data_IF_506597254808
#
_entry.id   IF_506597254808
#
_cell.length_a   1.000
_cell.length_b   1.000
_cell.length_c   1.000
_cell.angle_alpha   90.00
_cell.angle_beta   90.00
_cell.angle_gamma   90.00
#
_symmetry.space_group_name_H-M   'P 1'
#
loop_
_entity.id
_entity.type
_entity.pdbx_description
1 polymer ?
#
# COMPACT_ATOMS: atom_id res chain seq x y z
N UNK A 1 -20.62 14.24 20.47
CA UNK A 1 -21.62 13.45 20.57
C UNK A 1 -20.52 11.61 20.96
N UNK A 2 -20.13 10.83 22.36
CA UNK A 2 -19.31 9.53 21.87
C UNK A 2 -20.64 8.70 21.87
N UNK A 3 -20.10 7.67 21.08
CA UNK A 3 -21.34 6.61 20.69
C UNK A 3 -20.79 5.17 21.77
N UNK A 4 -21.58 5.34 22.56
CA UNK A 4 -21.04 4.17 23.59
C UNK A 4 -20.56 2.95 23.15
N UNK A 5 -19.41 1.97 23.48
CA UNK A 5 -19.16 0.96 23.33
C UNK A 5 -20.16 -0.11 24.66
N UNK A 6 -20.99 -0.90 24.03
CA UNK A 6 -21.45 -2.24 24.82
C UNK A 6 -20.49 -3.18 25.23
N UNK A 7 -19.82 -3.30 26.09
CA UNK A 7 -19.34 -4.81 27.02
C UNK A 7 -20.39 -5.71 27.20
N UNK A 8 -20.67 -6.70 26.38
CA UNK A 8 -21.40 -7.99 26.76
C UNK A 8 -20.21 -8.24 27.62
N UNK A 9 -20.16 -8.34 29.12
CA UNK A 9 -19.41 -9.78 29.73
C UNK A 9 -20.44 -10.27 30.04
N UNK A 10 -20.36 -12.18 29.40
CA UNK A 10 -21.19 -12.85 29.75
C UNK A 10 -20.00 -14.16 29.73
N UNK A 11 -19.83 -14.08 31.06
CA UNK A 11 -19.17 -15.69 32.24
C UNK A 11 -20.29 -16.51 31.40
N UNK A 12 -20.15 -17.32 31.52
CA UNK A 12 -21.05 -18.60 31.15
C UNK A 12 -20.03 -19.64 31.01
N UNK A 13 -19.51 -20.78 32.55
CA UNK A 13 -18.76 -21.95 32.30
C UNK A 13 -19.67 -22.76 32.68
N UNK A 14 -19.57 -23.72 32.33
CA UNK A 14 -20.09 -25.29 32.42
C UNK A 14 -21.02 -25.59 31.01
N UNK A 15 -20.71 -27.03 30.49
CA UNK A 15 -20.56 -28.20 31.24
C UNK A 15 -19.69 -28.45 29.84
N UNK A 16 -18.36 -29.60 30.48
CA UNK A 16 -17.88 -30.49 29.21
C UNK A 16 -18.60 -31.39 28.92
N UNK A 17 -19.17 -31.47 27.98
CA UNK A 17 -19.82 -32.34 27.21
C UNK A 17 -19.16 -33.62 26.24
N UNK A 18 -18.13 -34.60 26.95
CA UNK A 18 -17.48 -35.37 25.99
C UNK A 18 -18.32 -36.25 24.87
N UNK A 19 -18.22 -35.28 24.03
CA UNK A 19 -18.23 -36.79 22.78
C UNK A 19 -17.91 -35.59 21.52
N UNK A 20 -16.67 -35.92 20.90
CA UNK A 20 -16.43 -35.21 19.87
C UNK A 20 -14.74 -35.65 20.13
N UNK A 21 -14.00 -36.76 20.50
CA UNK A 21 -12.60 -37.14 20.21
C UNK A 21 -12.52 -37.00 18.88
N UNK A 22 -12.38 -36.44 17.99
CA UNK A 22 -12.13 -36.94 16.42
C UNK A 22 -12.57 -35.88 15.45
N UNK A 23 -11.56 -34.21 16.03
CA UNK A 23 -11.61 -33.41 14.60
C UNK A 23 -10.91 -32.51 15.09
N UNK A 24 -9.47 -32.93 15.32
CA UNK A 24 -8.36 -31.97 15.79
C UNK A 24 -7.64 -32.01 14.87
N UNK A 25 -8.22 -31.35 13.44
CA UNK A 25 -7.55 -31.19 12.85
C UNK A 25 -5.99 -30.42 12.74
N UNK A 26 -5.13 -31.68 13.47
CA UNK A 26 -3.78 -31.39 13.56
C UNK A 26 -3.39 -30.90 12.46
N UNK A 27 -2.47 -29.56 12.11
CA UNK A 27 -1.89 -28.79 10.84
C UNK A 27 -1.15 -29.82 10.77
N UNK A 28 -0.80 -31.15 10.08
CA UNK A 28 0.26 -31.58 9.76
C UNK A 28 1.04 -30.34 8.90
N UNK A 29 2.18 -30.50 8.58
CA UNK A 29 3.20 -29.35 8.60
C UNK A 29 3.18 -29.48 6.92
N UNK A 30 2.05 -28.74 6.21
CA UNK A 30 2.58 -29.23 4.82
C UNK A 30 3.63 -29.30 4.29
N UNK A 31 4.47 -30.14 3.85
CA UNK A 31 5.51 -30.45 3.42
C UNK A 31 6.01 -29.34 2.33
N UNK A 32 6.68 -28.11 2.32
CA UNK A 32 7.17 -27.07 1.59
C UNK A 32 8.53 -27.93 0.80
N UNK A 33 8.22 -29.38 0.95
CA UNK A 33 9.38 -29.93 0.22
C UNK A 33 9.67 -30.17 -1.02
N UNK A 34 8.50 -29.86 -1.87
CA UNK A 34 8.29 -29.54 -3.29
C UNK A 34 9.22 -28.39 -4.03
N UNK A 35 9.08 -27.17 -3.13
CA UNK A 35 9.65 -25.94 -3.64
C UNK A 35 11.31 -26.36 -3.46
N UNK A 36 11.21 -26.70 -2.54
CA UNK A 36 12.96 -27.05 -2.18
C UNK A 36 13.46 -27.86 -2.65
N UNK A 37 12.91 -29.08 -3.09
CA UNK A 37 13.83 -29.89 -3.83
C UNK A 37 13.66 -29.65 -5.57
N UNK A 38 12.95 -28.47 -5.68
CA UNK A 38 13.10 -28.24 -7.40
C UNK A 38 14.25 -27.19 -7.14
N UNK A 39 14.30 -26.30 -6.32
CA UNK A 39 15.68 -25.57 -6.10
C UNK A 39 17.06 -26.26 -5.94
N UNK A 40 17.07 -27.52 -5.13
CA UNK A 40 17.97 -28.22 -5.20
C UNK A 40 18.48 -29.14 -6.12
N UNK A 41 17.36 -29.88 -6.86
CA UNK A 41 17.31 -30.45 -8.39
C UNK A 41 17.98 -29.63 -9.44
N UNK A 42 17.91 -27.80 -9.39
CA UNK A 42 17.71 -27.02 -10.57
C UNK A 42 19.00 -26.87 -10.37
N UNK A 43 19.86 -26.58 -8.79
CA UNK A 43 21.34 -26.23 -8.69
C UNK A 43 22.24 -27.41 -8.68
N UNK A 44 21.46 -28.57 -8.51
CA UNK A 44 22.27 -30.13 -8.95
C UNK A 44 22.40 -29.70 -10.41
N UNK A 45 21.70 -29.66 -11.16
CA UNK A 45 21.84 -29.65 -12.65
C UNK A 45 22.67 -28.59 -13.36
N UNK A 46 22.38 -27.25 -12.58
CA UNK A 46 23.33 -26.70 -13.01
C UNK A 46 24.86 -26.11 -12.52
N UNK A 47 25.09 -27.00 -11.85
CA UNK A 47 26.56 -27.50 -11.21
C UNK A 47 27.52 -28.48 -11.96
N UNK A 48 26.52 -29.52 -12.36
CA UNK A 48 26.61 -30.05 -13.03
C UNK A 48 27.24 -30.31 -14.36
N UNK A 49 26.36 -29.29 -15.19
CA UNK A 49 26.52 -28.30 -16.37
C UNK A 49 27.89 -27.78 -16.49
N UNK A 50 28.13 -27.19 -15.39
CA UNK A 50 29.61 -26.56 -15.12
C UNK A 50 30.49 -27.26 -15.12
N UNK A 51 30.19 -28.09 -14.39
CA UNK A 51 31.66 -29.04 -14.50
C UNK A 51 31.99 -29.47 -15.43
N UNK A 52 30.92 -30.32 -16.41
CA UNK A 52 31.07 -30.72 -17.35
C UNK A 52 31.78 -30.20 -18.65
N UNK A 53 31.42 -28.98 -18.59
CA UNK A 53 31.64 -27.49 -19.39
C UNK A 53 33.50 -27.64 -18.69
N UNK A 54 34.19 -27.70 -18.25
CA UNK A 54 35.40 -27.44 -17.88
C UNK A 54 36.07 -28.42 -18.01
N UNK A 55 35.14 -29.85 -18.58
CA UNK A 55 36.06 -30.73 -18.75
C UNK A 55 36.58 -31.90 -17.68
N UNK A 56 35.43 -31.73 -16.87
CA UNK A 56 36.01 -32.43 -15.54
C UNK A 56 34.51 -33.41 -15.14
N UNK A 57 34.75 -34.72 -15.13
CA UNK A 57 33.61 -36.02 -14.94
C UNK A 57 32.60 -35.31 -14.05
N UNK A 58 31.38 -36.17 -14.40
CA UNK A 58 30.03 -36.00 -14.04
C UNK A 58 30.47 -35.60 -12.18
N UNK A 59 28.80 -35.13 -11.87
CA UNK A 59 29.33 -34.45 -10.71
C UNK A 59 29.49 -35.70 -9.22
N UNK A 60 30.12 -36.04 -8.67
CA UNK A 60 31.13 -36.09 -7.80
C UNK A 60 29.53 -36.73 -7.10
N UNK A 61 29.59 -37.72 -6.32
CA UNK A 61 28.23 -38.78 -5.55
C UNK A 61 29.13 -38.61 -3.82
N UNK A 62 28.68 -37.11 -3.91
CA UNK A 62 28.36 -36.43 -2.62
C UNK A 62 27.44 -37.03 -1.86
N UNK A 63 27.94 -38.25 -0.78
CA UNK A 63 26.58 -38.83 -0.01
C UNK A 63 26.65 -37.63 1.06
N UNK A 64 25.48 -37.17 1.38
CA UNK A 64 24.82 -36.52 2.60
C UNK A 64 25.79 -36.29 3.92
N UNK A 65 26.85 -36.03 3.90
CA UNK A 65 27.23 -36.10 5.12
C UNK A 65 26.70 -35.32 6.13
N UNK A 66 26.42 -35.85 7.04
CA UNK A 66 25.89 -35.29 8.39
C UNK A 66 26.72 -34.54 8.83
N UNK A 67 26.55 -33.15 9.27
CA UNK A 67 27.61 -32.21 9.94
C UNK A 67 27.96 -32.90 10.63
N UNK A 68 29.76 -33.23 10.08
CA UNK A 68 30.41 -33.82 11.45
C UNK A 68 30.76 -32.91 12.28
N UNK A 69 30.41 -33.23 13.60
CA UNK A 69 30.86 -32.57 14.94
C UNK A 69 32.49 -32.67 14.95
N UNK A 70 33.39 -31.90 13.71
CA UNK A 70 34.33 -31.44 14.11
C UNK A 70 34.19 -30.56 14.78
N UNK A 71 34.80 -30.46 16.10
CA UNK A 71 35.28 -29.15 16.96
C UNK A 71 35.92 -28.22 15.81
N UNK A 72 34.82 -27.20 15.55
CA UNK A 72 36.02 -26.12 14.43
C UNK A 72 37.18 -25.41 15.00
N UNK A 73 38.18 -25.70 14.37
CA UNK A 73 39.15 -25.16 15.07
C UNK A 73 38.87 -23.97 15.68
N UNK A 74 39.67 -23.55 16.57
CA UNK A 74 39.30 -22.39 17.78
C UNK A 74 39.62 -21.00 16.89
N UNK A 75 40.03 -20.79 15.70
CA UNK A 75 40.01 -20.16 14.41
C UNK A 75 38.95 -19.78 13.84
N UNK A 76 38.12 -21.00 13.31
CA UNK A 76 37.10 -20.91 12.55
C UNK A 76 36.14 -21.09 13.77
N UNK A 77 36.11 -20.75 14.68
CA UNK A 77 34.93 -20.46 15.57
C UNK A 77 35.03 -19.29 15.70
N UNK A 78 36.01 -18.22 15.50
CA UNK A 78 36.18 -16.58 15.88
C UNK A 78 35.27 -16.18 14.85
N UNK A 79 36.05 -17.28 14.11
CA UNK A 79 35.22 -16.55 12.51
C UNK A 79 34.00 -16.47 12.06
N UNK A 80 33.31 -17.58 12.72
CA UNK A 80 31.93 -17.92 12.55
C UNK A 80 31.14 -17.08 13.75
N UNK A 81 31.94 -16.86 14.73
CA UNK A 81 30.94 -15.87 15.88
C UNK A 81 30.93 -14.51 15.09
N UNK A 82 32.14 -13.23 14.73
CA UNK A 82 32.11 -12.52 13.74
C UNK A 82 30.94 -11.76 12.72
N UNK A 83 31.11 -13.50 12.03
CA UNK A 83 30.00 -13.49 10.94
C UNK A 83 28.56 -13.58 11.64
N UNK A 84 28.17 -14.19 12.45
CA UNK A 84 26.84 -14.75 13.31
C UNK A 84 26.73 -12.89 13.75
N UNK A 85 27.44 -12.33 14.70
CA UNK A 85 27.26 -10.86 15.38
C UNK A 85 26.95 -9.71 14.33
N UNK A 86 27.91 -9.66 12.98
CA UNK A 86 27.50 -8.64 12.10
C UNK A 86 25.70 -9.26 10.97
N UNK A 87 25.94 -10.65 11.02
CA UNK A 87 24.30 -11.11 10.27
C UNK A 87 23.80 -10.52 11.23
N UNK A 88 23.55 -10.95 12.78
CA UNK A 88 22.87 -10.24 14.05
C UNK A 88 22.02 -8.64 13.99
N UNK A 89 23.49 -7.88 13.74
CA UNK A 89 23.92 -6.33 13.22
C UNK A 89 22.83 -6.07 11.89
N UNK A 90 23.04 -6.82 11.22
CA UNK A 90 22.30 -6.56 9.77
C UNK A 90 20.86 -6.81 9.48
N UNK A 91 20.62 -8.07 10.34
CA UNK A 91 19.15 -8.20 10.44
C UNK A 91 17.94 -7.24 11.62
N UNK A 92 18.68 -6.65 12.35
CA UNK A 92 18.30 -5.85 13.13
C UNK A 92 17.94 -4.09 12.65
N UNK A 93 19.11 -4.03 11.74
CA UNK A 93 18.98 -2.95 10.91
C UNK A 93 17.91 -3.21 9.64
N UNK A 94 18.35 -4.61 9.19
CA UNK A 94 16.77 -4.80 8.32
C UNK A 94 15.27 -4.50 8.50
N UNK A 95 15.21 -4.91 9.89
CA UNK A 95 13.62 -5.18 10.68
C UNK A 95 13.67 -3.68 11.16
N UNK A 96 14.57 -3.11 11.41
CA UNK A 96 14.00 -1.65 11.93
C UNK A 96 14.24 -0.26 10.65
N UNK A 97 15.28 -0.76 9.23
CA UNK A 97 14.51 0.00 8.37
C UNK A 97 12.94 0.05 7.73
N UNK A 98 12.77 -1.57 7.76
CA UNK A 98 11.04 -1.61 7.48
C UNK A 98 10.15 -1.01 8.07
N UNK A 99 10.66 -1.49 9.80
CA UNK A 99 9.50 -0.26 10.34
C UNK A 99 9.64 1.00 10.46
N UNK A 100 10.62 1.85 10.23
CA UNK A 100 10.68 2.77 9.83
C UNK A 100 9.97 3.46 8.28
N UNK A 101 10.12 2.50 7.51
CA UNK A 101 9.38 2.74 6.58
C UNK A 101 7.92 2.88 6.52
N UNK A 102 7.52 1.64 6.99
CA UNK A 102 6.14 1.41 7.48
C UNK A 102 5.41 2.56 8.19
N UNK A 103 6.34 3.34 9.22
CA UNK A 103 5.44 4.01 9.90
C UNK A 103 6.00 5.59 9.52
N UNK A 104 6.57 5.68 8.23
CA UNK A 104 6.80 6.56 7.30
C UNK A 104 5.20 6.90 6.70
N UNK A 105 4.88 5.96 6.19
CA UNK A 105 3.71 5.34 5.58
C UNK A 105 2.36 5.81 5.83
N UNK A 106 2.21 5.36 7.49
CA UNK A 106 1.86 5.39 7.97
C UNK A 106 1.21 6.66 8.53
N UNK A 107 2.46 7.67 9.26
CA UNK A 107 2.32 9.23 9.44
C UNK A 107 1.82 9.80 8.49
N UNK A 108 2.68 9.65 6.94
CA UNK A 108 1.79 10.60 5.87
C UNK A 108 0.33 10.50 5.57
N UNK A 109 -0.48 8.98 5.72
CA UNK A 109 -1.19 8.79 5.67
C UNK A 109 -2.30 9.44 6.66
N UNK A 110 -1.74 10.10 7.48
CA UNK A 110 -2.49 9.91 9.16
C UNK A 110 -2.87 11.33 8.71
N UNK A 111 -1.47 12.15 8.08
CA UNK A 111 -1.41 13.42 7.91
C UNK A 111 -2.41 14.05 6.95
N UNK A 112 -2.42 13.12 5.58
CA UNK A 112 -3.52 13.58 4.46
C UNK A 112 -4.60 13.06 4.99
N UNK A 113 -5.08 11.89 5.88
CA UNK A 113 -6.29 12.13 6.27
C UNK A 113 -6.79 13.18 7.03
N UNK A 114 -6.32 14.29 8.41
CA UNK A 114 -6.32 15.17 8.87
C UNK A 114 -6.49 16.21 7.81
N UNK A 115 -5.44 16.85 7.17
CA UNK A 115 -5.69 17.79 6.14
C UNK A 115 -6.89 17.49 4.88
N UNK A 116 -7.35 16.41 5.00
CA UNK A 116 -8.81 16.47 3.75
C UNK A 116 -10.05 16.49 4.86
N UNK A 117 -10.01 16.03 6.46
CA UNK A 117 -10.89 16.11 7.11
C UNK A 117 -11.22 17.68 7.56
N UNK A 118 -10.12 18.26 7.43
CA UNK A 118 -9.47 19.86 7.07
C UNK A 118 -10.41 20.39 6.47
N UNK A 119 -10.22 20.32 4.61
CA UNK A 119 -10.88 20.71 3.79
C UNK A 119 -12.04 20.42 4.12
N UNK A 120 -12.72 19.18 4.23
CA UNK A 120 -14.21 18.62 4.07
C UNK A 120 -15.02 19.79 4.58
N UNK A 121 -14.18 20.01 6.36
CA UNK A 121 -15.11 21.00 7.26
C UNK A 121 -15.32 22.30 6.73
N UNK A 122 -14.14 22.72 5.89
CA UNK A 122 -14.03 24.48 5.48
C UNK A 122 -15.28 24.64 4.32
N UNK A 123 -15.16 23.19 3.10
CA UNK A 123 -16.19 23.09 2.26
C UNK A 123 -17.48 23.23 2.69
N UNK A 124 -17.84 22.19 3.64
CA UNK A 124 -18.80 21.89 4.21
C UNK A 124 -19.09 23.48 5.05
N UNK A 125 -18.45 24.64 5.74
CA UNK A 125 -18.80 25.91 6.19
C UNK A 125 -18.79 26.62 5.19
N UNK A 126 -18.35 26.77 3.59
CA UNK A 126 -18.47 28.13 2.56
C UNK A 126 -19.69 27.63 2.22
N UNK A 127 -20.13 26.45 1.75
CA UNK A 127 -21.47 25.97 1.38
C UNK A 127 -22.34 26.42 1.61
N UNK A 128 -22.44 26.38 3.65
CA UNK A 128 -23.38 27.16 4.40
C UNK A 128 -23.48 28.70 4.24
N UNK A 129 -22.24 29.43 3.98
CA UNK A 129 -21.76 30.70 4.08
C UNK A 129 -22.99 30.96 2.62
N UNK A 130 -22.62 30.03 1.50
CA UNK A 130 -22.62 30.43 0.28
C UNK A 130 -24.58 30.64 0.25
N UNK A 131 -25.13 29.25 0.74
CA UNK A 131 -26.43 28.90 1.04
C UNK A 131 -27.14 30.35 1.70
N UNK A 132 -26.89 30.30 2.89
CA UNK A 132 -27.77 31.72 3.46
C UNK A 132 -26.93 32.93 3.07
N UNK A 133 -25.87 33.38 2.12
CA UNK A 133 -25.74 34.62 1.19
C UNK A 133 -26.99 34.82 0.34
N UNK A 134 -27.29 33.61 -0.62
CA UNK A 134 -28.09 33.42 -1.58
C UNK A 134 -29.18 33.23 -0.92
N UNK A 135 -29.74 32.93 -0.12
CA UNK A 135 -30.84 32.95 0.37
C UNK A 135 -31.14 34.60 0.60
N UNK A 136 -30.21 35.06 1.30
CA UNK A 136 -30.76 36.94 1.52
C UNK A 136 -31.15 37.58 0.64
N UNK A 137 -29.95 36.86 -0.81
CA UNK A 137 -30.02 37.77 -1.87
C UNK A 137 -31.60 37.72 -2.45
N UNK A 138 -32.26 36.57 -2.61
CA UNK A 138 -32.97 36.18 -3.29
C UNK A 138 -34.40 36.61 -2.18
N UNK A 139 -34.53 36.63 -0.60
CA UNK A 139 -35.44 37.53 0.14
C UNK A 139 -35.49 38.48 -0.07
N UNK A 140 -34.22 39.93 -0.45
CA UNK A 140 -34.39 40.96 -1.12
C UNK A 140 -34.90 41.39 -1.75
N UNK A 141 -36.33 42.31 -1.07
CA UNK A 141 -36.50 43.12 -2.27
C UNK A 141 -36.36 44.73 -2.76
N UNK A 142 -35.33 44.75 -3.51
CA UNK A 142 -35.14 46.19 -3.51
C UNK A 142 -35.93 47.03 -4.32
N UNK A 143 -36.82 48.22 -3.80
CA UNK A 143 -37.43 49.07 -4.28
C UNK A 143 -36.65 50.09 -4.81
N UNK A 144 -35.95 50.14 -5.73
CA UNK A 144 -35.48 51.22 -6.69
C UNK A 144 -36.60 52.27 -7.02
N UNK A 145 -36.26 53.69 -6.04
CA UNK A 145 -37.15 54.79 -6.46
C UNK A 145 -36.37 55.22 -7.77
N UNK A 146 -36.83 55.00 -8.82
CA UNK A 146 -36.59 55.47 -10.50
C UNK A 146 -37.03 57.23 -10.23
N UNK A 147 -36.00 58.03 -9.89
CA UNK A 147 -36.29 59.49 -9.88
C UNK A 147 -35.60 59.45 -11.50
N UNK A 148 -36.52 59.19 -12.81
CA UNK A 148 -36.38 59.38 -13.81
C UNK A 148 -38.06 59.24 -14.56
N UNK A 149 -38.17 60.70 -14.46
CA UNK A 149 -40.13 61.20 -14.70
C UNK A 149 -40.11 60.47 -16.50
N UNK A 150 -41.42 59.70 -16.46
CA UNK A 150 -42.40 60.09 -17.24
C UNK A 150 -42.89 58.47 -18.23
N UNK A 151 -43.59 58.29 -17.99
CA UNK A 151 -44.68 57.24 -19.01
C UNK A 151 -44.20 57.48 -20.36
N UNK A 152 -44.39 56.14 -20.85
CA UNK A 152 -45.32 55.28 -21.66
C UNK A 152 -45.85 54.14 -21.69
N UNK A 153 -46.88 53.53 -21.60
CA UNK A 153 -47.80 52.66 -22.35
C UNK A 153 -47.08 51.34 -22.72
N UNK A 154 -47.81 50.23 -22.04
CA UNK A 154 -48.01 48.83 -22.88
C UNK A 154 -47.71 48.50 -23.94
N UNK A 155 -46.97 47.00 -23.53
CA UNK A 155 -47.44 45.86 -24.86
C UNK A 155 -46.52 44.71 -23.95
N UNK A 156 -47.66 43.41 -23.75
CA UNK A 156 -46.57 42.38 -23.55
C UNK A 156 -46.35 41.67 -24.79
N UNK A 157 -44.71 41.25 -24.32
CA UNK A 157 -44.41 39.88 -25.08
C UNK A 157 -43.46 39.20 -24.48
N UNK A 158 -43.68 38.21 -24.27
CA UNK A 158 -42.56 37.34 -23.68
C UNK A 158 -41.75 37.10 -25.12
N UNK A 159 -40.26 36.89 -24.31
CA UNK A 159 -39.01 36.81 -25.20
C UNK A 159 -38.37 35.52 -24.07
N UNK A 160 -38.15 33.99 -23.98
CA UNK A 160 -37.17 33.31 -24.05
C UNK A 160 -35.93 33.95 -24.58
N UNK A 161 -35.03 34.56 -23.65
CA UNK A 161 -33.67 34.87 -23.52
C UNK A 161 -32.87 33.91 -23.75
N UNK A 162 -32.62 32.74 -24.23
CA UNK A 162 -31.55 32.07 -24.93
C UNK A 162 -30.64 32.63 -25.63
N UNK A 163 -29.34 32.39 -25.68
CA UNK A 163 -28.15 32.66 -26.46
C UNK A 163 -26.92 33.44 -25.19
N UNK A 164 -25.83 33.07 -25.41
CA UNK A 164 -25.16 32.30 -26.28
C UNK A 164 -23.77 31.53 -25.67
N UNK A 165 -23.16 30.77 -27.19
CA UNK A 165 -22.49 29.76 -26.56
C UNK A 165 -21.23 30.71 -26.49
N UNK A 166 -20.13 30.09 -25.54
CA UNK A 166 -18.80 30.22 -25.51
C UNK A 166 -17.96 28.67 -25.95
N UNK A 167 -17.15 28.83 -26.72
CA UNK A 167 -15.95 27.65 -27.47
C UNK A 167 -15.39 27.25 -26.69
N UNK A 168 -14.80 25.59 -26.18
CA UNK A 168 -13.32 25.21 -26.54
C UNK A 168 -13.72 23.77 -26.59
N UNK A 169 -13.67 23.30 -27.79
CA UNK A 169 -12.03 22.86 -28.23
C UNK A 169 -11.80 21.51 -27.65
N UNK A 170 -11.79 20.61 -28.64
CA UNK A 170 -11.72 19.28 -28.19
C UNK A 170 -10.03 19.01 -27.97
N UNK A 171 -9.87 18.14 -27.58
CA UNK A 171 -8.64 17.38 -26.85
C UNK A 171 -8.86 15.78 -27.03
N UNK A 172 -8.55 15.25 -27.84
CA UNK A 172 -8.42 13.98 -27.66
C UNK A 172 -6.55 14.23 -27.53
N UNK A 173 -5.99 13.55 -26.44
CA UNK A 173 -5.19 13.43 -26.60
C UNK A 173 -4.35 12.09 -25.08
N UNK A 174 -4.09 11.08 -25.40
CA UNK A 174 -3.87 9.94 -24.81
C UNK A 174 -2.47 10.47 -24.01
N UNK A 175 -2.54 9.70 -22.76
CA UNK A 175 -1.17 9.09 -22.24
C UNK A 175 -1.64 8.12 -21.47
N UNK A 176 -0.45 7.12 -21.88
CA UNK A 176 -0.23 6.04 -21.79
C UNK A 176 1.10 6.21 -20.11
N UNK A 177 0.68 4.87 -19.23
CA UNK A 177 1.77 5.25 -17.87
C UNK A 177 3.07 4.82 -18.98
N UNK A 178 4.41 5.14 -18.85
CA UNK A 178 5.48 5.21 -19.18
C UNK A 178 6.32 4.38 -18.03
N UNK A 179 6.52 3.38 -18.27
CA UNK A 179 7.87 2.01 -17.41
C UNK A 179 9.12 3.00 -17.30
N UNK A 180 9.64 3.53 -16.09
CA UNK A 180 10.93 3.34 -15.84
C UNK A 180 11.96 2.07 -16.67
N UNK A 181 12.42 2.00 -17.83
CA UNK A 181 13.41 1.25 -18.25
C UNK A 181 14.91 2.03 -17.77
N UNK A 182 15.52 1.20 -16.75
CA UNK A 182 16.78 1.18 -15.94
C UNK A 182 17.83 1.24 -17.36
N UNK A 183 18.36 2.58 -17.27
CA UNK A 183 19.97 1.55 -17.98
C UNK A 183 21.05 0.92 -17.49
N UNK A 184 21.17 0.35 -18.14
CA UNK A 184 22.66 -1.21 -18.10
C UNK A 184 23.63 0.22 -18.01
N UNK A 185 24.62 0.48 -17.14
CA UNK A 185 26.23 0.62 -17.23
C UNK A 185 26.88 -0.51 -17.57
N UNK A 186 27.07 -0.69 -18.05
CA UNK A 186 29.02 -0.94 -18.41
C UNK A 186 29.54 -0.74 -18.33
N UNK A 187 30.80 -1.57 -18.00
CA UNK A 187 31.79 -1.17 -17.72
C UNK A 187 33.05 -0.37 -16.84
N UNK A 188 33.69 -0.90 -15.88
CA UNK A 188 35.03 -0.64 -16.41
C UNK A 188 36.03 -2.22 -15.40
N UNK A 189 36.82 -2.47 -16.66
CA UNK A 189 38.00 -3.12 -15.91
C UNK A 189 38.80 -2.62 -14.98
N UNK A 190 39.16 -3.54 -13.88
CA UNK A 190 40.39 -3.93 -13.05
C UNK A 190 40.31 -5.22 -12.60
#
# INVERSE_FOLDING_TARGET
MPVPYHLDESDSDSIVSSEDAASYTELMPMTTSSATDEVKLGLRNAIKTRRVAQGLDGMPHLEAKRPKLEALSNEEEEKRRVRRERNKVAAFKCRLRRKEHMQKLQDESDDLNADNSSLERELVALKAQKEELEKMFRSHNCVLKDTTSKENTTTEQSSDAKSPQSCSTEVAKSNEPSTPTSPMAESVNA
#
